data_IF_106544165779
#
_entry.id   IF_106544165779
#
_cell.length_a   1.000
_cell.length_b   1.000
_cell.length_c   1.000
_cell.angle_alpha   90.00
_cell.angle_beta   90.00
_cell.angle_gamma   90.00
#
_symmetry.space_group_name_H-M   'P 1'
#
loop_
_entity.id
_entity.type
_entity.pdbx_description
1 polymer ?
#
# COMPACT_ATOMS: atom_id res chain seq x y z
N UNK A 1 21.49 16.55 13.08
CA UNK A 1 20.47 16.95 13.23
C UNK A 1 19.20 17.76 12.37
N UNK A 2 19.88 18.53 11.65
CA UNK A 2 19.11 18.90 10.22
C UNK A 2 18.41 17.85 9.26
N UNK A 3 18.78 16.68 8.98
CA UNK A 3 18.36 15.73 8.20
C UNK A 3 17.24 15.21 9.20
N UNK A 4 17.13 14.81 10.41
CA UNK A 4 16.18 14.07 11.22
C UNK A 4 15.00 15.42 11.24
N UNK A 5 15.20 16.94 11.12
CA UNK A 5 13.96 17.58 11.57
C UNK A 5 13.12 17.31 9.96
N UNK A 6 14.23 17.31 8.57
CA UNK A 6 13.72 17.11 7.12
C UNK A 6 12.58 15.86 7.48
N UNK A 7 12.80 14.83 8.20
CA UNK A 7 12.51 13.89 8.29
C UNK A 7 10.83 13.41 8.72
N UNK A 8 11.46 14.22 9.96
CA UNK A 8 9.87 14.37 10.86
C UNK A 8 9.07 15.29 10.02
N UNK A 9 9.36 16.17 9.59
CA UNK A 9 8.47 17.38 9.00
C UNK A 9 7.82 16.52 7.70
N UNK A 10 8.50 16.22 7.07
CA UNK A 10 8.08 15.28 6.07
C UNK A 10 6.66 13.92 6.27
N UNK A 11 7.01 13.30 7.46
CA UNK A 11 6.14 12.60 7.88
C UNK A 11 5.03 13.19 8.55
N UNK A 12 5.03 14.34 8.96
CA UNK A 12 4.17 14.68 9.72
C UNK A 12 3.19 15.73 8.63
N UNK A 13 4.08 15.90 7.41
CA UNK A 13 3.18 16.49 6.36
C UNK A 13 2.08 15.04 5.68
N UNK A 14 3.23 14.02 5.88
CA UNK A 14 2.34 12.68 4.85
C UNK A 14 1.45 12.58 5.91
N UNK A 15 0.89 12.34 7.19
CA UNK A 15 -0.08 12.71 7.66
C UNK A 15 -1.10 12.87 7.83
N UNK A 16 -0.45 14.63 7.80
CA UNK A 16 -1.28 15.84 7.65
C UNK A 16 -1.98 15.25 6.31
N UNK A 17 -1.61 15.03 5.06
CA UNK A 17 -2.12 14.70 3.26
C UNK A 17 -3.28 13.60 3.76
N UNK A 18 -2.84 12.30 4.37
CA UNK A 18 -3.38 11.42 4.05
C UNK A 18 -4.76 11.97 5.21
N UNK A 19 -4.92 12.31 6.31
CA UNK A 19 -6.02 12.70 7.00
C UNK A 19 -6.51 14.14 6.43
N UNK A 20 -6.08 14.86 5.62
CA UNK A 20 -6.88 15.44 4.60
C UNK A 20 -7.65 14.54 4.22
N UNK A 21 -7.38 14.11 2.80
CA UNK A 21 -7.61 12.78 2.42
C UNK A 21 -9.02 11.82 2.88
N UNK A 22 -8.58 11.59 4.27
CA UNK A 22 -9.85 10.65 4.82
C UNK A 22 -10.75 12.02 5.44
N UNK A 23 -10.24 13.06 5.91
CA UNK A 23 -11.36 14.28 6.03
C UNK A 23 -12.59 14.23 4.87
N UNK A 24 -11.90 14.14 3.47
CA UNK A 24 -12.91 14.54 2.57
C UNK A 24 -13.52 13.45 2.21
N UNK A 25 -13.30 12.55 1.93
CA UNK A 25 -13.62 10.71 1.36
C UNK A 25 -14.23 10.15 2.70
N UNK A 26 -14.38 10.79 3.91
CA UNK A 26 -15.38 10.42 5.16
C UNK A 26 -15.09 8.64 5.76
N UNK A 27 -15.50 8.55 7.26
CA UNK A 27 -14.81 7.80 7.79
C UNK A 27 -15.53 6.02 7.57
N UNK A 28 -16.18 5.94 6.79
CA UNK A 28 -16.62 4.50 6.56
C UNK A 28 -16.04 4.29 5.48
N UNK A 29 -15.57 4.65 4.26
CA UNK A 29 -14.73 4.90 3.37
C UNK A 29 -13.56 4.19 4.02
N UNK A 30 -12.89 5.08 4.58
CA UNK A 30 -11.59 4.38 5.47
C UNK A 30 -11.36 3.50 5.93
N UNK A 31 -12.21 3.51 7.17
CA UNK A 31 -12.55 2.11 8.11
C UNK A 31 -12.62 0.77 7.04
N UNK A 32 -13.53 1.16 5.53
CA UNK A 32 -13.52 -0.19 5.39
C UNK A 32 -12.12 -0.92 4.75
N UNK A 33 -11.85 0.75 3.32
CA UNK A 33 -10.12 0.21 3.53
C UNK A 33 -9.27 0.03 4.43
N UNK A 34 -9.36 0.30 5.22
CA UNK A 34 -8.39 0.38 6.28
C UNK A 34 -8.34 -1.11 6.55
N UNK A 35 -9.88 -1.81 6.67
CA UNK A 35 -10.35 -3.11 7.37
C UNK A 35 -9.48 -4.18 6.54
N UNK A 36 -9.88 -3.58 4.94
CA UNK A 36 -9.66 -4.92 3.47
C UNK A 36 -8.38 -5.18 4.07
N UNK A 37 -7.62 -3.89 3.83
CA UNK A 37 -6.09 -3.36 3.20
C UNK A 37 -5.57 -4.09 3.93
N UNK A 38 -5.47 -4.41 5.89
CA UNK A 38 -4.75 -4.34 7.06
C UNK A 38 -5.49 -6.31 6.70
N UNK A 39 -6.33 -6.77 6.17
CA UNK A 39 -6.99 -8.09 6.43
C UNK A 39 -6.04 -8.48 5.42
N UNK A 40 -6.40 -8.16 3.92
CA UNK A 40 -6.08 -8.82 3.10
C UNK A 40 -3.51 -8.82 3.14
N UNK A 41 -3.57 -7.89 3.80
CA UNK A 41 -2.19 -8.19 4.12
C UNK A 41 -1.79 -9.15 4.93
N UNK A 42 -2.83 -9.36 6.22
CA UNK A 42 -2.11 -10.60 6.55
C UNK A 42 -2.72 -11.42 6.13
N UNK A 43 -3.88 -11.84 5.32
CA UNK A 43 -4.16 -12.62 5.07
C UNK A 43 -3.12 -13.75 3.42
N UNK A 44 -2.38 -12.29 3.03
CA UNK A 44 -0.99 -12.52 1.92
C UNK A 44 -0.13 -13.16 2.96
N UNK A 45 0.49 -12.90 3.69
CA UNK A 45 1.61 -13.20 4.40
C UNK A 45 1.25 -14.67 4.69
N UNK A 46 0.29 -14.95 4.94
CA UNK A 46 -0.32 -16.32 5.85
C UNK A 46 -0.74 -17.63 4.69
N UNK A 47 -1.53 -16.62 3.73
CA UNK A 47 -1.34 -17.71 2.40
C UNK A 47 -0.82 -17.79 0.98
N UNK A 48 0.23 -16.53 0.87
CA UNK A 48 1.13 -16.40 0.24
C UNK A 48 1.75 -17.15 -0.46
N UNK A 49 2.21 -18.08 0.22
CA UNK A 49 2.88 -19.60 -0.41
C UNK A 49 1.61 -20.32 -1.49
N UNK A 50 0.28 -20.29 -1.07
CA UNK A 50 -0.95 -20.40 -1.31
C UNK A 50 -0.56 -20.32 -2.98
N UNK A 51 -1.22 -19.14 -2.64
CA UNK A 51 -1.31 -17.89 -3.98
C UNK A 51 -0.31 -17.93 -5.24
N UNK A 52 0.63 -18.00 -4.79
CA UNK A 52 2.14 -18.82 -5.48
C UNK A 52 2.01 -20.29 -6.31
N UNK A 53 1.33 -20.84 -4.87
CA UNK A 53 1.16 -21.90 -6.19
C UNK A 53 0.38 -22.54 -7.03
N UNK A 54 -0.89 -21.74 -6.58
CA UNK A 54 -2.15 -21.66 -7.53
C UNK A 54 -1.78 -21.06 -9.04
N UNK A 55 -1.34 -19.90 -8.69
CA UNK A 55 -0.79 -19.06 -9.94
C UNK A 55 0.33 -19.65 -10.66
N UNK A 56 1.19 -20.34 -10.34
CA UNK A 56 2.35 -21.19 -10.90
C UNK A 56 1.76 -22.33 -11.39
N UNK A 57 0.65 -22.99 -10.98
CA UNK A 57 -0.78 -24.44 -11.63
C UNK A 57 -1.32 -23.71 -12.74
N UNK A 58 -2.20 -22.42 -12.12
CA UNK A 58 -2.58 -22.02 -13.52
C UNK A 58 -1.70 -21.24 -14.55
N UNK A 59 -0.74 -20.93 -14.59
CA UNK A 59 0.44 -20.69 -15.33
C UNK A 59 0.98 -21.49 -16.37
N UNK A 60 1.13 -22.87 -15.47
CA UNK A 60 2.19 -23.85 -16.22
C UNK A 60 0.60 -24.58 -17.27
N UNK A 61 -0.85 -24.49 -16.74
CA UNK A 61 -1.48 -24.91 -17.66
C UNK A 61 -1.75 -24.38 -18.47
N UNK A 62 -2.37 -22.88 -18.69
CA UNK A 62 -2.25 -21.86 -19.47
C UNK A 62 -1.38 -21.75 -20.72
N UNK A 63 -0.01 -22.29 -20.04
CA UNK A 63 1.40 -22.85 -21.18
C UNK A 63 1.15 -24.02 -21.38
N UNK A 64 0.64 -24.75 -21.60
CA UNK A 64 0.31 -25.72 -22.45
C UNK A 64 -0.68 -26.19 -23.14
N UNK A 65 -1.80 -24.82 -22.88
CA UNK A 65 -3.00 -25.03 -23.94
C UNK A 65 -2.29 -24.95 -25.64
N UNK A 66 -1.65 -24.12 -25.62
CA UNK A 66 -1.08 -23.84 -27.07
C UNK A 66 -0.05 -25.09 -27.65
N UNK A 67 -0.06 -26.31 -26.72
CA UNK A 67 0.65 -27.32 -27.51
C UNK A 67 -0.24 -28.57 -27.70
N UNK A 68 -1.48 -28.40 -27.43
CA UNK A 68 -2.17 -29.81 -27.80
C UNK A 68 -1.98 -30.78 -26.72
N UNK A 69 -1.16 -30.76 -25.29
CA UNK A 69 -0.91 -31.24 -24.35
C UNK A 69 -2.27 -32.37 -24.12
N UNK A 70 -3.25 -31.65 -23.92
CA UNK A 70 -4.55 -32.13 -23.40
C UNK A 70 -4.83 -32.18 -24.08
N UNK A 71 -4.78 -33.12 -25.20
CA UNK A 71 -5.68 -34.05 -26.31
C UNK A 71 -5.07 -35.03 -26.66
N UNK A 72 -3.75 -35.64 -25.96
CA UNK A 72 -2.54 -36.49 -26.15
C UNK A 72 -2.54 -37.54 -25.08
N UNK A 73 -3.35 -37.44 -24.20
CA UNK A 73 -3.62 -38.55 -22.76
C UNK A 73 -2.69 -38.04 -21.65
N UNK A 74 -2.73 -38.75 -20.48
CA UNK A 74 -2.55 -38.27 -18.86
C UNK A 74 -1.12 -38.31 -18.89
N UNK A 75 -0.12 -39.10 -20.18
CA UNK A 75 1.32 -39.39 -19.87
C UNK A 75 2.06 -37.87 -19.98
N UNK A 76 1.32 -37.52 -21.86
CA UNK A 76 1.72 -36.36 -22.15
C UNK A 76 1.51 -34.83 -21.55
N UNK A 77 0.17 -35.23 -20.52
CA UNK A 77 0.03 -33.76 -19.77
C UNK A 77 1.13 -33.92 -18.79
N UNK A 78 1.07 -34.83 -17.96
CA UNK A 78 2.05 -34.74 -16.75
C UNK A 78 3.34 -34.47 -17.29
N UNK A 79 4.18 -34.70 -18.29
CA UNK A 79 5.19 -34.72 -19.04
C UNK A 79 5.57 -32.89 -18.95
N UNK A 80 4.34 -32.34 -20.44
CA UNK A 80 4.01 -31.26 -20.31
C UNK A 80 3.60 -29.81 -18.93
N UNK A 81 3.20 -30.86 -18.14
CA UNK A 81 3.38 -29.73 -16.62
C UNK A 81 4.75 -30.13 -15.68
N UNK A 82 5.53 -30.97 -15.91
CA UNK A 82 6.34 -30.60 -15.13
C UNK A 82 7.49 -30.12 -15.88
N UNK A 83 7.54 -29.88 -17.08
CA UNK A 83 8.74 -29.46 -17.80
C UNK A 83 7.85 -27.53 -17.78
N UNK A 84 6.81 -27.47 -18.02
CA UNK A 84 6.32 -25.89 -17.89
C UNK A 84 7.08 -24.85 -16.96
N UNK A 85 7.25 -23.69 -17.51
CA UNK A 85 7.71 -23.17 -16.71
C UNK A 85 6.94 -22.20 -15.89
N UNK A 86 7.41 -21.88 -14.34
CA UNK A 86 7.22 -21.40 -13.53
C UNK A 86 7.01 -19.27 -13.73
N UNK A 87 5.45 -19.24 -13.83
CA UNK A 87 5.23 -17.54 -14.16
C UNK A 87 5.71 -16.55 -12.98
N UNK A 88 5.97 -17.37 -11.57
CA UNK A 88 6.27 -16.96 -10.39
C UNK A 88 7.58 -17.24 -9.98
N UNK A 89 8.49 -16.68 -10.22
CA UNK A 89 10.28 -17.64 -9.89
C UNK A 89 9.82 -17.57 -7.98
N UNK A 90 10.41 -18.20 -7.51
CA UNK A 90 10.66 -18.11 -6.20
C UNK A 90 11.60 -16.80 -5.21
N UNK A 91 12.36 -16.43 -6.36
CA UNK A 91 12.94 -15.01 -5.64
C UNK A 91 11.69 -14.09 -5.90
N UNK A 92 10.63 -14.19 -6.71
CA UNK A 92 10.40 -12.55 -6.94
C UNK A 92 8.47 -13.29 -6.35
N UNK A 93 8.33 -14.11 -5.34
CA UNK A 93 7.43 -14.83 -5.04
C UNK A 93 6.89 -13.99 -4.10
N UNK A 94 7.98 -12.74 -3.51
CA UNK A 94 7.48 -11.92 -2.38
C UNK A 94 7.23 -10.23 -3.50
N UNK A 95 7.84 -9.87 -4.41
CA UNK A 95 7.54 -9.04 -4.91
C UNK A 95 6.22 -9.00 -5.90
N UNK A 96 5.81 -10.31 -6.53
CA UNK A 96 4.62 -10.79 -6.86
C UNK A 96 3.36 -10.53 -5.40
N UNK A 97 3.26 -11.36 -4.83
CA UNK A 97 2.09 -11.10 -3.95
C UNK A 97 2.19 -9.40 -3.13
N UNK A 98 3.12 -8.40 -3.26
CA UNK A 98 3.26 -6.96 -2.99
C UNK A 98 2.08 -6.62 -3.48
N UNK A 99 2.72 -6.89 -4.97
CA UNK A 99 1.82 -6.17 -6.58
C UNK A 99 0.37 -6.60 -6.48
N UNK A 100 0.62 -7.59 -6.15
CA UNK A 100 -1.53 -8.11 -5.80
C UNK A 100 -2.31 -7.49 -4.68
N UNK A 101 -1.38 -7.23 -3.81
CA UNK A 101 -1.72 -7.01 -2.56
C UNK A 101 -1.66 -5.29 -3.08
N UNK A 102 -0.87 -4.20 -4.18
CA UNK A 102 -1.34 -2.83 -4.27
C UNK A 102 -2.03 -2.78 -5.20
N UNK A 103 -2.42 -3.46 -6.10
CA UNK A 103 -3.68 -4.01 -6.90
C UNK A 103 -4.94 -3.78 -6.10
N UNK A 104 -5.25 -4.90 -5.36
CA UNK A 104 -6.03 -5.19 -4.16
C UNK A 104 -6.60 -3.11 -3.48
N UNK A 105 -5.32 -2.96 -2.83
CA UNK A 105 -5.63 -1.51 -2.18
C UNK A 105 -6.16 -0.22 -3.20
N UNK A 106 -5.98 -0.27 -4.59
CA UNK A 106 -6.31 0.53 -5.42
C UNK A 106 -7.91 0.16 -5.87
N UNK A 107 -7.82 -1.23 -5.77
CA UNK A 107 -9.27 -1.59 -6.21
C UNK A 107 -10.14 -0.96 -5.29
N UNK A 108 -10.28 -1.45 -4.04
CA UNK A 108 -11.03 -1.64 -2.58
C UNK A 108 -10.95 -0.07 -2.71
N UNK A 109 -10.05 0.88 -2.81
CA UNK A 109 -9.60 1.94 -2.72
C UNK A 109 -11.02 2.98 -3.76
N UNK A 110 -11.10 2.86 -4.45
CA UNK A 110 -11.53 2.97 -6.14
C UNK A 110 -13.36 2.74 -5.87
N UNK A 111 -13.66 1.41 -5.63
CA UNK A 111 -14.43 0.97 -5.38
C UNK A 111 -15.46 1.07 -4.08
N UNK A 112 -14.62 1.59 -2.57
CA UNK A 112 -15.40 2.41 -1.97
C UNK A 112 -15.69 3.82 -2.03
N UNK A 113 -14.93 4.24 -3.45
CA UNK A 113 -15.40 5.41 -3.52
C UNK A 113 -16.80 5.39 -4.34
N UNK A 114 -17.37 4.47 -5.93
CA UNK A 114 -18.26 4.07 -6.11
C UNK A 114 -19.35 3.76 -5.57
N UNK A 115 -19.46 2.94 -4.90
CA UNK A 115 -20.12 2.07 -3.77
C UNK A 115 -20.95 2.60 -2.70
N UNK A 116 -19.87 3.03 -1.94
CA UNK A 116 -20.08 3.83 -0.54
C UNK A 116 -20.28 5.16 -0.81
N UNK A 117 -22.57 5.75 -0.59
CA UNK A 117 -22.57 7.01 -0.72
C UNK A 117 -22.11 7.85 0.49
N UNK A 118 -21.90 8.93 -0.18
CA UNK A 118 -21.45 10.02 0.99
C UNK A 118 -22.58 10.13 2.08
N UNK A 119 -24.24 9.80 1.94
CA UNK A 119 -25.04 10.20 3.09
C UNK A 119 -24.46 9.27 4.23
N UNK A 120 -23.73 7.59 4.27
CA UNK A 120 -23.81 6.85 4.97
C UNK A 120 -22.05 7.39 5.49
N UNK A 121 -21.37 8.27 5.02
CA UNK A 121 -19.97 8.50 5.12
C UNK A 121 -20.16 10.03 5.73
N UNK A 122 -19.60 10.20 7.36
CA UNK A 122 -19.47 11.88 8.24
C UNK A 122 -18.16 12.34 7.83
N UNK A 123 -18.00 13.34 7.17
CA UNK A 123 -16.70 14.24 7.16
C UNK A 123 -16.72 15.23 8.45
N UNK A 124 -16.18 14.18 9.31
CA UNK A 124 -15.54 14.76 11.13
C UNK A 124 -14.30 14.50 10.99
N UNK A 125 -13.69 15.12 11.91
CA UNK A 125 -12.75 14.78 12.65
C UNK A 125 -11.91 13.19 12.75
N UNK A 126 -12.84 12.27 13.02
CA UNK A 126 -12.27 10.77 13.15
C UNK A 126 -12.25 10.48 11.99
N UNK A 127 -12.96 10.88 11.02
CA UNK A 127 -12.20 10.59 9.36
C UNK A 127 -11.46 11.07 8.54
N UNK A 128 -10.62 11.95 9.57
CA UNK A 128 -9.27 12.70 9.13
C UNK A 128 -8.10 11.98 9.95
N UNK A 129 -8.91 11.33 11.20
CA UNK A 129 -7.89 10.62 11.65
C UNK A 129 -7.88 8.88 11.57
N UNK A 130 -9.05 8.22 10.57
CA UNK A 130 -8.93 7.42 10.06
C UNK A 130 -7.80 7.51 8.86
N UNK A 131 -8.14 8.77 8.41
CA UNK A 131 -7.23 8.89 7.04
C UNK A 131 -5.52 9.17 7.18
N UNK A 132 -5.32 9.28 8.41
CA UNK A 132 -4.17 9.54 8.64
C UNK A 132 -3.97 7.93 9.57
N UNK A 133 -4.04 7.43 9.81
CA UNK A 133 -4.38 5.72 9.97
C UNK A 133 -3.70 5.14 9.05
N UNK A 134 -4.87 5.25 7.88
CA UNK A 134 -4.46 4.36 6.56
C UNK A 134 -3.17 4.54 6.14
N UNK A 135 -3.01 6.35 5.98
CA UNK A 135 -1.80 6.59 5.44
C UNK A 135 -0.31 6.04 6.56
N UNK A 136 -0.52 5.79 7.64
CA UNK A 136 0.81 5.32 8.63
C UNK A 136 0.81 4.03 8.04
N UNK A 137 -0.29 2.90 8.14
CA UNK A 137 -0.52 2.00 7.68
C UNK A 137 0.39 1.62 6.09
N UNK A 138 0.28 2.40 5.29
CA UNK A 138 0.79 2.34 3.94
C UNK A 138 1.89 3.19 3.96
N UNK A 139 2.44 4.21 4.98
CA UNK A 139 3.94 3.81 5.40
C UNK A 139 4.82 2.75 5.73
N UNK A 140 3.99 2.27 6.95
CA UNK A 140 4.51 0.64 7.45
C UNK A 140 5.16 -0.01 6.34
N UNK A 141 3.62 -0.06 5.31
CA UNK A 141 4.02 -1.39 4.45
C UNK A 141 4.86 -1.38 3.11
N UNK A 142 4.67 0.15 2.63
CA UNK A 142 4.87 0.24 0.80
C UNK A 142 6.24 1.34 1.55
N UNK A 143 6.45 1.87 2.07
CA UNK A 143 7.97 2.36 2.36
C UNK A 143 9.11 1.57 2.19
N UNK A 144 9.47 0.34 3.10
CA UNK A 144 10.09 -0.38 2.81
C UNK A 144 10.34 -0.78 1.62
N UNK A 145 9.32 -1.53 1.44
CA UNK A 145 9.68 -1.94 -0.18
C UNK A 145 9.86 -0.78 -1.30
N UNK A 146 9.70 0.50 -1.37
CA UNK A 146 9.57 1.04 -2.11
C UNK A 146 11.61 1.77 -1.82
N UNK A 147 11.99 1.62 -0.97
CA UNK A 147 13.29 1.62 -0.61
C UNK A 147 14.03 0.65 -0.63
N UNK A 148 13.63 0.03 -1.45
CA UNK A 148 14.32 -1.78 -1.25
C UNK A 148 14.26 -1.04 -3.04
N UNK A 149 13.53 -1.27 -3.40
CA UNK A 149 13.64 -0.65 -4.93
C UNK A 149 14.62 0.24 -5.37
N UNK A 150 14.95 1.39 -4.97
CA UNK A 150 15.51 2.36 -5.27
C UNK A 150 17.01 1.99 -4.71
N UNK A 151 17.23 1.08 -3.70
CA UNK A 151 18.05 1.28 -2.89
C UNK A 151 18.53 -0.39 -2.76
N UNK A 152 19.54 -0.22 -3.49
CA UNK A 152 20.56 -2.08 -3.23
C UNK A 152 20.73 -2.33 -1.76
N UNK A 153 20.31 -2.63 -0.93
CA UNK A 153 20.52 -2.76 0.57
C UNK A 153 19.83 -2.05 1.62
N UNK A 154 18.51 -1.33 1.08
CA UNK A 154 17.86 -0.82 1.79
C UNK A 154 16.90 -2.07 2.85
N UNK A 155 16.56 -1.00 4.13
CA UNK A 155 16.02 -1.58 5.07
C UNK A 155 14.89 -2.88 5.14
N UNK A 156 15.12 -4.14 5.02
CA UNK A 156 14.48 -4.79 5.20
C UNK A 156 13.35 -4.92 6.51
N UNK A 157 12.08 -4.73 6.25
CA UNK A 157 11.55 -5.10 7.48
C UNK A 157 11.44 -6.73 7.35
N UNK A 158 11.88 -6.79 8.40
CA UNK A 158 11.47 -8.33 8.95
C UNK A 158 10.56 -8.99 8.21
N UNK A 159 10.66 -10.01 7.24
CA UNK A 159 9.17 -11.33 7.31
C UNK A 159 8.32 -11.56 8.34
N UNK A 160 7.46 -11.46 8.41
CA UNK A 160 6.78 -11.82 9.71
C UNK A 160 7.35 -13.68 9.83
N UNK A 161 8.33 -14.53 9.95
CA UNK A 161 8.96 -15.66 9.75
C UNK A 161 7.75 -17.12 10.53
N UNK A 162 6.70 -16.55 11.09
CA UNK A 162 6.04 -17.14 11.77
C UNK A 162 4.35 -16.71 11.46
N UNK A 163 3.81 -17.90 11.15
CA UNK A 163 2.52 -17.79 10.89
C UNK A 163 1.50 -17.27 12.03
N UNK A 164 2.30 -16.59 13.27
CA UNK A 164 1.70 -15.92 14.57
C UNK A 164 1.03 -14.35 14.15
N UNK A 165 0.25 -14.28 14.41
CA UNK A 165 -0.57 -13.01 14.16
C UNK A 165 0.05 -11.69 15.38
N UNK A 166 0.55 -12.56 16.58
CA UNK A 166 1.46 -11.93 17.13
C UNK A 166 2.55 -11.53 17.11
N UNK A 167 3.04 -11.98 16.47
CA UNK A 167 4.52 -11.55 15.45
C UNK A 167 4.25 -10.51 14.63
N UNK A 168 3.15 -10.27 13.77
CA UNK A 168 2.92 -9.79 12.38
C UNK A 168 2.85 -8.07 13.06
N UNK A 169 1.53 -8.36 14.42
CA UNK A 169 1.65 -6.96 15.53
C UNK A 169 2.73 -6.70 16.34
N UNK A 170 3.73 -7.79 16.15
CA UNK A 170 5.15 -6.96 17.07
C UNK A 170 5.29 -6.41 15.78
N UNK A 171 5.90 -6.88 14.67
CA UNK A 171 6.60 -6.48 13.27
C UNK A 171 5.40 -4.77 13.00
N UNK A 172 4.23 -4.79 13.03
CA UNK A 172 3.85 -3.38 12.80
C UNK A 172 4.35 -2.67 14.07
N UNK A 173 4.42 -2.95 15.25
CA UNK A 173 4.58 -2.01 16.28
C UNK A 173 5.77 -1.79 16.22
N UNK A 174 6.83 -2.84 15.73
CA UNK A 174 8.31 -2.15 15.38
C UNK A 174 8.61 -1.43 14.33
N UNK A 175 7.33 -1.19 13.20
CA UNK A 175 7.62 -0.72 12.16
C UNK A 175 8.04 0.65 12.12
N UNK A 176 7.44 1.62 12.89
CA UNK A 176 7.45 2.96 13.08
C UNK A 176 9.57 3.71 13.00
N UNK A 177 9.74 2.70 13.45
CA UNK A 177 11.52 2.92 13.17
C UNK A 177 11.72 2.62 12.38
N UNK A 178 11.31 1.75 11.04
CA UNK A 178 11.57 0.97 10.14
C UNK A 178 11.00 2.23 8.74
N UNK A 179 10.00 2.69 8.85
CA UNK A 179 9.39 3.73 8.75
C UNK A 179 10.61 5.32 8.11
N UNK A 180 10.99 5.53 9.19
CA UNK A 180 11.33 6.49 9.70
C UNK A 180 13.23 6.33 9.12
N UNK A 181 14.11 5.29 9.07
CA UNK A 181 14.59 5.07 8.23
C UNK A 181 14.59 5.46 6.78
N UNK A 182 13.41 4.14 6.29
CA UNK A 182 13.22 4.39 5.43
C UNK A 182 12.81 5.37 4.03
N UNK A 183 11.89 6.41 5.12
CA UNK A 183 12.17 7.47 4.47
C UNK A 183 13.40 8.81 4.46
N UNK A 184 14.24 8.32 5.36
CA UNK A 184 15.89 8.65 5.27
C UNK A 184 16.33 8.29 4.39
N UNK A 185 16.35 7.09 3.82
CA UNK A 185 16.77 6.36 2.39
C UNK A 185 15.96 6.99 1.55
N UNK A 186 14.75 6.80 1.40
CA UNK A 186 14.54 7.79 -0.05
C UNK A 186 14.06 8.94 0.18
N UNK A 187 14.69 10.23 1.83
CA UNK A 187 15.06 11.39 1.49
C UNK A 187 17.07 11.49 0.57
N UNK A 188 17.52 10.33 0.28
CA UNK A 188 19.04 10.80 0.15
C UNK A 188 18.72 10.51 -1.15
N UNK A 189 17.78 9.61 -1.59
CA UNK A 189 17.66 9.07 -3.47
C UNK A 189 17.38 10.73 -3.74
N UNK A 190 16.41 11.29 -3.45
CA UNK A 190 16.49 12.92 -3.62
C UNK A 190 16.95 13.80 -3.18
N UNK A 191 18.21 13.92 -3.27
CA UNK A 191 19.18 14.63 -2.30
C UNK A 191 19.25 16.04 -3.19
N UNK A 192 19.20 15.99 -4.76
CA UNK A 192 19.51 16.89 -5.93
C UNK A 192 18.14 17.66 -5.69
N UNK A 193 17.16 17.28 -5.09
CA UNK A 193 15.96 17.70 -5.85
C UNK A 193 15.09 18.37 -4.31
N UNK A 194 15.52 18.29 -2.94
CA UNK A 194 15.26 18.17 -2.05
C UNK A 194 14.65 20.14 -2.19
N UNK A 195 15.12 21.46 -2.45
CA UNK A 195 13.84 22.41 -2.73
C UNK A 195 13.08 22.31 -3.30
N UNK A 196 13.03 21.74 -4.51
CA UNK A 196 11.74 21.56 -5.18
C UNK A 196 10.37 20.38 -4.45
N UNK A 197 11.28 19.23 -3.80
CA UNK A 197 10.51 18.40 -3.27
C UNK A 197 9.66 19.22 -2.16
N UNK A 198 10.36 19.89 -1.26
CA UNK A 198 9.97 21.02 -0.29
C UNK A 198 9.03 22.19 -0.55
N UNK A 199 9.15 23.04 -1.35
CA UNK A 199 8.69 23.75 -2.02
C UNK A 199 7.06 22.98 -2.22
N UNK A 200 7.06 21.75 -3.48
CA UNK A 200 5.88 21.25 -3.76
C UNK A 200 4.94 20.53 -2.52
N UNK A 201 5.39 20.28 -1.30
CA UNK A 201 5.08 20.24 -0.30
C UNK A 201 4.02 21.20 0.45
N UNK A 202 5.00 22.57 0.47
CA UNK A 202 4.90 23.52 0.68
C UNK A 202 2.67 24.37 0.38
N UNK A 203 3.52 24.15 -0.96
CA UNK A 203 2.47 24.85 -2.27
C UNK A 203 1.33 23.65 -1.75
N UNK A 204 1.40 22.91 -1.62
CA UNK A 204 -0.14 21.90 -1.41
C UNK A 204 -0.44 21.93 -0.21
N UNK A 205 0.42 22.29 1.15
CA UNK A 205 -0.15 22.55 2.40
C UNK A 205 -0.91 23.56 2.45
N UNK A 206 -0.27 24.79 1.67
CA UNK A 206 -0.86 26.08 1.65
C UNK A 206 -2.16 26.37 0.21
N UNK A 207 -2.40 25.18 -0.81
CA UNK A 207 -3.50 25.09 -1.30
C UNK A 207 -4.49 24.01 -0.34
N UNK A 208 -4.46 23.41 0.07
CA UNK A 208 -5.18 22.77 1.61
C UNK A 208 -5.34 23.54 2.47
N UNK A 209 -5.01 24.12 2.87
CA UNK A 209 -5.09 25.58 3.76
C UNK A 209 -6.05 27.02 3.21
N UNK A 210 -5.83 26.62 2.38
CA UNK A 210 -6.58 28.16 1.31
C UNK A 210 -7.88 27.23 0.95
N UNK A 211 -7.95 25.98 0.97
CA UNK A 211 -9.02 25.65 0.50
C UNK A 211 -10.27 24.98 1.97
N UNK A 212 -9.47 24.89 2.86
CA UNK A 212 -10.37 24.98 3.98
C UNK A 212 -10.87 25.97 4.72
N UNK A 213 -9.93 27.42 4.20
CA UNK A 213 -10.76 28.71 4.61
C UNK A 213 -11.55 29.24 3.53
N UNK A 214 -11.76 28.84 2.05
CA UNK A 214 -12.83 28.92 0.92
C UNK A 214 -13.79 28.42 1.49
N UNK A 215 -14.49 27.36 2.08
CA UNK A 215 -15.16 26.71 2.33
C UNK A 215 -16.39 27.58 3.41
N UNK A 216 -16.01 28.51 4.50
CA UNK A 216 -16.74 29.34 5.21
C UNK A 216 -17.53 29.90 5.20
N UNK A 217 -17.03 30.38 3.40
CA UNK A 217 -17.69 31.78 3.26
C UNK A 217 -19.22 31.92 2.94
N UNK A 218 -19.96 30.84 2.72
CA UNK A 218 -21.31 31.16 1.95
C UNK A 218 -22.48 30.19 2.94
N UNK A 219 -22.94 30.99 3.79
CA UNK A 219 -24.18 31.22 4.49
C UNK A 219 -24.63 32.76 5.12
N UNK A 220 -24.49 33.43 3.93
CA UNK A 220 -24.93 35.36 3.86
C UNK A 220 -26.15 34.79 3.51
N UNK A 221 -26.82 34.74 4.70
CA UNK A 221 -28.48 34.69 5.24
C UNK A 221 -29.23 35.56 4.02
N UNK A 222 -29.98 34.71 3.37
CA UNK A 222 -30.86 35.66 2.25
C UNK A 222 -32.08 35.84 3.47
N UNK A 223 -32.69 36.51 4.55
CA UNK A 223 -33.90 37.16 4.40
C UNK A 223 -35.06 37.31 3.95
#
# INVERSE_FOLDING_TARGET
MANQIQVLLTFILYLFFFGWIGYRRGMMRELIVLGVVAGSWVVLQQFGNVIVIITNLLGRFLGILPTGALTKGDAALVEALSNAKNWVAPENAETFLFLIWVILLMGVYVLTGIFVKDGKSKRNGSAAFFGAVNGLFYAVVLLPKLAQIFLPGGVTTATATTGDVGDILRTLGGSLGVVGRSLGDLWTVFEAQRPFVLLFLLTILLLTAAGTLSGSGTKAKKS
#
